data_IF_928080202773
#
_entry.id   IF_928080202773
#
_cell.length_a   1.000
_cell.length_b   1.000
_cell.length_c   1.000
_cell.angle_alpha   90.00
_cell.angle_beta   90.00
_cell.angle_gamma   90.00
#
_symmetry.space_group_name_H-M   'P 1'
#
loop_
_entity.id
_entity.type
_entity.pdbx_description
1 polymer ?
#
# COMPACT_ATOMS: atom_id res chain seq x y z
N UNK A 1 -1.94 -22.46 -3.94
CA UNK A 1 -0.46 -21.46 -3.91
C UNK A 1 0.29 -22.14 -4.00
N UNK A 2 0.56 -23.34 -3.05
CA UNK A 2 1.78 -24.25 -3.11
C UNK A 2 2.03 -25.08 -4.81
N UNK A 3 1.18 -25.00 -5.50
CA UNK A 3 1.32 -25.54 -6.65
C UNK A 3 1.28 -24.37 -8.22
N UNK A 4 1.15 -23.06 -7.81
CA UNK A 4 1.50 -21.79 -8.48
C UNK A 4 2.68 -21.99 -7.96
N UNK A 5 3.59 -21.82 -6.96
CA UNK A 5 4.55 -21.93 -6.58
C UNK A 5 5.91 -22.66 -6.97
N UNK A 6 5.25 -24.01 -7.30
CA UNK A 6 6.06 -25.11 -7.96
C UNK A 6 6.29 -24.93 -9.43
N UNK A 7 5.11 -24.69 -10.09
CA UNK A 7 4.83 -23.93 -11.48
C UNK A 7 5.59 -22.74 -11.73
N UNK A 8 5.81 -21.61 -10.81
CA UNK A 8 6.77 -20.60 -10.97
C UNK A 8 8.34 -21.34 -10.67
N UNK A 9 8.55 -21.77 -9.86
CA UNK A 9 9.92 -22.23 -10.14
C UNK A 9 10.22 -23.10 -11.05
N UNK A 10 9.57 -24.16 -11.60
CA UNK A 10 9.58 -24.79 -12.83
C UNK A 10 10.29 -24.16 -13.97
N UNK A 11 9.55 -23.11 -14.26
CA UNK A 11 9.93 -22.29 -15.17
C UNK A 11 10.48 -21.02 -14.78
N UNK A 12 11.75 -20.72 -13.75
CA UNK A 12 12.93 -20.09 -13.18
C UNK A 12 12.18 -18.55 -12.86
N UNK A 13 11.15 -18.73 -12.58
CA UNK A 13 10.43 -17.16 -11.82
C UNK A 13 10.09 -17.41 -10.39
N UNK A 14 10.26 -16.31 -9.69
CA UNK A 14 9.99 -16.63 -8.26
C UNK A 14 8.65 -15.23 -8.19
N UNK A 15 8.04 -15.99 -7.22
CA UNK A 15 6.95 -15.39 -6.85
C UNK A 15 7.00 -14.04 -5.80
N UNK A 16 7.15 -12.42 -6.05
CA UNK A 16 7.60 -11.76 -5.40
C UNK A 16 6.49 -11.24 -4.18
N UNK A 17 5.56 -10.68 -4.54
CA UNK A 17 4.38 -9.44 -3.68
C UNK A 17 3.12 -10.41 -3.98
N UNK A 18 2.68 -10.44 -2.46
CA UNK A 18 1.27 -10.76 -2.37
C UNK A 18 0.65 -9.46 -2.25
N UNK A 19 -0.28 -9.17 -3.32
CA UNK A 19 -1.26 -8.23 -3.09
C UNK A 19 -2.33 -8.70 -2.18
N UNK A 20 -2.85 -7.57 -1.46
CA UNK A 20 -4.70 -7.82 -0.63
C UNK A 20 -5.70 -7.17 -1.61
N UNK A 21 -6.30 -7.89 -1.49
CA UNK A 21 -7.54 -7.28 -2.27
C UNK A 21 -8.67 -7.05 -1.27
N UNK A 22 -9.10 -5.91 -0.46
CA UNK A 22 -10.31 -5.79 0.17
C UNK A 22 -10.71 -4.46 -0.27
N UNK A 23 -10.80 -4.35 -0.87
CA UNK A 23 -11.51 -3.43 -1.96
C UNK A 23 -12.75 -3.61 -3.18
N UNK A 24 -12.84 -4.83 -3.68
CA UNK A 24 -13.69 -5.22 -4.41
C UNK A 24 -15.29 -5.56 -4.21
N UNK A 25 -14.91 -5.96 -3.01
CA UNK A 25 -16.74 -6.70 -2.59
C UNK A 25 -17.38 -5.67 -1.23
N UNK A 26 -18.12 -5.30 -2.27
CA UNK A 26 -19.47 -4.54 -1.86
C UNK A 26 -19.85 -4.29 -0.35
N UNK A 27 -19.25 -5.64 0.61
CA UNK A 27 -19.22 -5.11 2.10
C UNK A 27 -18.58 -4.05 2.27
N UNK A 28 -17.53 -4.07 1.53
CA UNK A 28 -16.37 -3.03 2.02
C UNK A 28 -16.67 -1.56 1.51
N UNK A 29 -17.39 -0.83 0.96
CA UNK A 29 -18.28 0.44 0.29
C UNK A 29 -17.63 1.35 1.11
N UNK A 30 -18.02 1.16 3.07
CA UNK A 30 -17.96 2.08 4.05
C UNK A 30 -16.16 1.84 4.29
N UNK A 31 -15.55 1.64 3.89
CA UNK A 31 -14.40 0.82 4.31
C UNK A 31 -13.98 -0.57 4.88
N UNK A 32 -12.97 -1.20 4.37
CA UNK A 32 -12.35 -2.24 4.90
C UNK A 32 -12.22 -2.70 6.56
N UNK A 33 -10.76 -2.55 6.47
CA UNK A 33 -10.20 -2.64 8.29
C UNK A 33 -10.65 -1.49 8.87
N UNK A 34 -11.05 -0.36 8.59
CA UNK A 34 -11.56 0.73 9.07
C UNK A 34 -13.36 1.26 9.22
N UNK A 35 -14.02 -0.07 8.88
CA UNK A 35 -15.15 0.16 8.62
C UNK A 35 -15.79 -0.08 9.87
N UNK A 36 -17.12 0.23 10.22
CA UNK A 36 -17.81 0.97 11.65
C UNK A 36 -18.35 -0.40 11.83
N UNK A 37 -18.71 -1.40 11.29
CA UNK A 37 -18.70 -2.83 11.61
C UNK A 37 -18.08 -3.32 11.87
N UNK A 38 -17.84 -4.26 12.67
CA UNK A 38 -16.65 -4.75 13.64
C UNK A 38 -16.60 -6.48 13.23
N UNK A 39 -17.91 -6.84 12.44
CA UNK A 39 -17.72 -8.12 11.73
C UNK A 39 -16.90 -8.20 10.11
N UNK A 40 -17.64 -6.92 9.37
CA UNK A 40 -16.58 -6.25 8.19
C UNK A 40 -14.94 -6.22 8.36
N UNK A 41 -15.13 -5.33 9.58
CA UNK A 41 -13.22 -5.32 10.06
C UNK A 41 -12.60 -6.54 10.41
N UNK A 42 -13.79 -7.37 10.98
CA UNK A 42 -12.66 -9.29 11.32
C UNK A 42 -12.46 -9.52 9.80
N UNK A 43 -13.14 -9.56 8.97
CA UNK A 43 -12.90 -10.54 7.65
C UNK A 43 -12.22 -9.75 7.16
N UNK A 44 -11.53 -8.55 6.92
CA UNK A 44 -11.27 -7.61 6.21
C UNK A 44 -9.18 -8.16 6.87
N UNK A 45 -9.43 -8.48 8.22
CA UNK A 45 -8.39 -8.55 8.81
C UNK A 45 -7.87 -9.86 8.27
N UNK A 46 -8.48 -11.09 8.69
CA UNK A 46 -8.68 -12.52 8.08
C UNK A 46 -8.35 -12.95 6.76
N UNK A 47 -8.44 -12.26 5.94
CA UNK A 47 -8.00 -12.02 4.48
C UNK A 47 -6.68 -11.18 4.58
N UNK A 48 -6.24 -10.23 5.33
CA UNK A 48 -4.99 -9.81 5.10
C UNK A 48 -3.91 -10.93 5.84
N UNK A 49 -4.37 -11.34 6.84
CA UNK A 49 -3.90 -12.69 7.41
C UNK A 49 -3.36 -13.73 6.71
N UNK A 50 -4.79 -14.30 5.81
CA UNK A 50 -4.66 -15.13 4.85
C UNK A 50 -3.73 -14.97 3.44
N UNK A 51 -3.31 -13.75 3.45
CA UNK A 51 -2.14 -13.17 2.53
C UNK A 51 -0.94 -13.56 3.16
N UNK A 52 -0.62 -13.24 4.36
CA UNK A 52 0.45 -13.52 4.81
C UNK A 52 0.45 -15.39 4.96
N UNK A 53 -0.22 -16.16 5.23
CA UNK A 53 0.02 -17.30 4.51
C UNK A 53 0.35 -18.06 3.56
N UNK A 54 -0.49 -17.09 2.74
CA UNK A 54 0.09 -17.07 1.15
C UNK A 54 1.36 -16.84 0.68
N UNK A 55 2.46 -15.95 1.29
CA UNK A 55 3.19 -15.47 1.52
C UNK A 55 4.36 -16.71 1.89
N UNK A 56 3.83 -17.37 3.30
CA UNK A 56 4.46 -18.59 4.06
C UNK A 56 4.51 -19.59 2.83
N UNK A 57 3.65 -19.84 1.86
CA UNK A 57 3.21 -21.17 0.74
C UNK A 57 3.98 -20.55 -0.17
N UNK A 58 4.61 -19.71 -0.69
CA UNK A 58 4.95 -18.97 -1.93
C UNK A 58 6.98 -18.52 -2.04
N UNK A 59 6.79 -18.22 -0.46
CA UNK A 59 8.02 -17.72 -0.59
C UNK A 59 8.20 -16.10 -0.90
N UNK A 60 7.21 -15.73 -1.00
CA UNK A 60 6.98 -14.43 -1.32
C UNK A 60 7.38 -13.54 0.23
N UNK A 61 7.97 -12.26 -0.13
CA UNK A 61 8.59 -11.39 0.40
C UNK A 61 7.88 -10.39 1.35
N UNK A 62 7.32 -9.98 0.27
CA UNK A 62 6.38 -8.47 0.49
C UNK A 62 5.01 -8.64 0.43
N UNK A 63 4.04 -8.46 1.64
CA UNK A 63 2.84 -8.09 1.62
C UNK A 63 2.33 -6.61 1.04
N UNK A 64 2.13 -6.31 0.25
CA UNK A 64 1.26 -5.42 -0.91
C UNK A 64 -0.37 -4.82 0.10
N UNK A 65 -0.27 -3.75 0.66
CA UNK A 65 -1.72 -3.08 1.29
C UNK A 65 -1.95 -1.73 0.69
N UNK A 66 -2.80 -1.83 -0.15
CA UNK A 66 -3.40 -0.42 -0.78
C UNK A 66 -5.17 -1.07 0.20
N UNK A 67 -5.54 0.31 0.72
CA UNK A 67 -6.88 0.23 0.96
C UNK A 67 -7.44 1.66 -0.12
N UNK A 68 -8.77 1.17 -0.05
CA UNK A 68 -9.73 1.94 -0.70
C UNK A 68 -10.48 2.71 0.54
N UNK A 69 -9.97 2.75 1.33
CA UNK A 69 -10.75 3.03 2.76
C UNK A 69 -10.69 4.67 3.20
N UNK A 70 -11.80 5.00 3.46
CA UNK A 70 -12.14 6.30 3.53
C UNK A 70 -13.35 6.98 3.77
N UNK A 71 -13.57 8.12 3.75
CA UNK A 71 -14.91 9.19 3.57
C UNK A 71 -15.63 10.14 2.81
N UNK A 72 -16.79 10.08 2.63
CA UNK A 72 -17.02 11.37 1.43
C UNK A 72 -17.74 12.49 1.77
N UNK A 73 -18.16 12.46 3.09
CA UNK A 73 -18.50 13.46 3.85
C UNK A 73 -17.81 13.79 5.15
N UNK A 74 -17.79 15.05 5.30
CA UNK A 74 -17.64 15.05 6.73
C UNK A 74 -19.35 15.15 8.15
N UNK A 75 -18.75 14.52 8.68
CA UNK A 75 -19.38 13.05 9.89
C UNK A 75 -20.12 12.34 9.38
N UNK A 76 -19.79 11.06 8.28
CA UNK A 76 -20.04 9.70 8.00
C UNK A 76 -19.23 9.06 9.07
N UNK A 77 -18.39 9.40 9.15
CA UNK A 77 -17.79 8.60 10.12
C UNK A 77 -16.84 9.45 11.09
N UNK A 78 -16.22 8.99 12.01
CA UNK A 78 -15.21 9.80 12.98
C UNK A 78 -13.20 9.29 12.09
N UNK A 79 -12.70 10.56 11.52
CA UNK A 79 -11.65 10.05 11.23
C UNK A 79 -10.86 9.49 12.30
N UNK A 80 -10.69 9.92 13.80
CA UNK A 80 -9.65 9.55 14.82
C UNK A 80 -10.16 8.04 14.79
N UNK A 81 -11.20 7.50 14.87
CA UNK A 81 -11.82 6.26 15.32
C UNK A 81 -11.27 5.57 13.64
N UNK A 82 -11.51 5.72 12.51
CA UNK A 82 -10.85 4.97 11.65
C UNK A 82 -9.18 4.90 11.74
N UNK A 83 -8.37 5.53 11.69
CA UNK A 83 -7.25 5.88 12.18
C UNK A 83 -6.88 4.78 13.31
N UNK A 84 -7.56 4.63 14.55
CA UNK A 84 -7.11 3.75 15.61
C UNK A 84 -7.90 1.90 15.08
N UNK A 85 -8.46 1.95 14.54
CA UNK A 85 -9.24 0.78 13.62
C UNK A 85 -8.40 0.29 12.71
N UNK A 86 -7.83 1.35 12.20
CA UNK A 86 -6.57 0.62 10.79
C UNK A 86 -5.17 0.69 11.25
N UNK A 87 -5.16 0.85 12.59
CA UNK A 87 -3.53 0.86 13.35
C UNK A 87 -3.86 -0.19 14.37
N UNK A 88 -4.96 -1.08 14.57
CA UNK A 88 -5.64 -2.33 15.43
C UNK A 88 -5.37 -3.62 14.01
N UNK A 89 -5.67 -3.01 13.07
CA UNK A 89 -5.20 -4.10 11.89
C UNK A 89 -4.08 -4.37 11.70
N UNK A 90 -3.76 -2.96 11.07
CA UNK A 90 -1.81 -3.24 10.80
C UNK A 90 -0.86 -3.52 11.59
N UNK A 91 -1.18 -4.00 12.75
CA UNK A 91 -0.67 -4.37 14.21
C UNK A 91 -0.62 -5.75 14.10
N UNK A 92 -1.66 -6.49 14.12
CA UNK A 92 -2.13 -7.53 13.89
C UNK A 92 -1.43 -8.51 13.07
N UNK A 93 -1.40 -7.81 11.74
CA UNK A 93 -1.17 -8.49 10.61
C UNK A 93 0.38 -7.91 10.49
N UNK A 94 1.22 -7.01 10.70
CA UNK A 94 2.63 -6.90 11.09
C UNK A 94 3.36 -7.92 12.33
N UNK A 95 2.30 -8.61 13.28
CA UNK A 95 2.99 -8.94 14.17
C UNK A 95 2.83 -10.76 13.63
N UNK A 96 2.06 -10.98 12.50
CA UNK A 96 2.34 -12.21 11.66
C UNK A 96 3.46 -12.37 10.88
N UNK A 97 4.00 -11.36 10.50
CA UNK A 97 4.97 -11.48 9.78
C UNK A 97 6.15 -12.07 10.11
N UNK A 98 6.94 -13.47 9.22
CA UNK A 98 7.73 -13.68 9.27
C UNK A 98 9.28 -12.56 9.53
N UNK A 99 10.69 -13.08 10.28
CA UNK A 99 11.63 -12.33 9.97
C UNK A 99 12.17 -11.43 8.63
N UNK A 100 12.05 -12.35 7.73
CA UNK A 100 12.30 -11.57 6.40
C UNK A 100 10.89 -11.31 5.46
N UNK A 101 10.27 -11.18 5.61
CA UNK A 101 8.71 -10.53 5.07
C UNK A 101 8.53 -9.02 5.68
N UNK A 102 8.32 -8.11 5.37
CA UNK A 102 8.03 -6.84 4.92
C UNK A 102 6.37 -6.70 4.54
N UNK A 103 5.79 -6.05 4.86
CA UNK A 103 4.63 -4.83 4.78
C UNK A 103 4.55 -3.85 4.16
N UNK A 104 4.18 -3.41 2.29
CA UNK A 104 4.48 -2.44 1.81
C UNK A 104 3.15 -2.04 2.08
N UNK A 105 3.19 -0.76 2.71
CA UNK A 105 1.85 0.21 2.59
C UNK A 105 2.07 1.56 1.88
N UNK A 106 0.80 1.13 0.79
CA UNK A 106 0.70 2.52 -0.12
C UNK A 106 -0.42 3.48 0.38
N UNK A 107 0.03 4.56 -0.34
CA UNK A 107 -1.02 5.90 -0.17
C UNK A 107 -1.63 5.87 -1.57
N UNK A 108 -3.09 6.67 -0.73
CA UNK A 108 -3.56 7.67 -2.34
C UNK A 108 -4.44 9.20 -1.38
N UNK A 109 -4.12 9.70 -2.27
CA UNK A 109 -4.77 11.21 -1.74
C UNK A 109 -5.67 11.40 -1.60
N UNK A 110 -6.86 10.52 -2.51
CA UNK A 110 -8.25 10.82 -3.14
C UNK A 110 -8.54 9.63 -3.91
N UNK A 111 -9.88 9.05 -4.30
CA UNK A 111 -10.28 8.24 -5.07
C UNK A 111 -9.92 6.93 -3.66
N UNK A 112 -10.92 5.95 -3.66
CA UNK A 112 -12.02 5.88 -4.39
C UNK A 112 -13.08 7.23 -3.29
N UNK A 113 -12.70 7.58 -2.13
CA UNK A 113 -12.97 8.47 -1.39
C UNK A 113 -12.47 10.00 -1.91
N UNK A 114 -13.73 10.77 -1.58
CA UNK A 114 -13.13 12.49 -2.01
C UNK A 114 -13.34 13.27 -1.25
N UNK A 115 -13.42 13.12 0.26
CA UNK A 115 -13.52 13.49 1.20
C UNK A 115 -12.15 13.34 2.09
N UNK A 116 -11.97 12.62 2.54
CA UNK A 116 -10.54 12.22 3.49
C UNK A 116 -10.54 10.56 3.26
N UNK A 117 -9.37 10.40 2.33
CA UNK A 117 -8.71 9.03 2.19
C UNK A 117 -7.92 8.46 3.76
N UNK A 118 -8.30 7.06 4.58
CA UNK A 118 -7.59 6.96 5.99
C UNK A 118 -6.40 7.25 5.67
N UNK A 119 -5.50 6.62 4.48
CA UNK A 119 -4.10 7.02 4.11
C UNK A 119 -3.78 7.56 2.89
N UNK A 120 -3.68 9.35 3.11
CA UNK A 120 -3.90 10.11 2.16
C UNK A 120 -2.71 10.48 0.81
N UNK A 121 -1.56 10.38 2.01
CA UNK A 121 -0.31 10.59 1.36
C UNK A 121 0.64 9.91 1.92
N UNK A 122 2.09 10.02 1.64
CA UNK A 122 3.28 9.36 2.06
C UNK A 122 3.57 9.47 3.77
N UNK A 123 3.12 10.59 3.79
CA UNK A 123 3.64 11.32 5.54
C UNK A 123 3.11 10.20 6.45
N UNK A 124 1.43 9.91 5.91
CA UNK A 124 0.68 9.25 6.74
C UNK A 124 1.54 7.96 7.03
N UNK A 125 1.40 7.41 5.57
CA UNK A 125 2.05 5.63 4.97
C UNK A 125 3.20 5.79 6.17
N UNK A 126 4.40 7.00 5.97
CA UNK A 126 5.54 6.54 6.78
C UNK A 126 5.29 6.89 8.17
N UNK A 127 4.62 7.50 9.14
CA UNK A 127 4.09 7.43 10.40
C UNK A 127 4.03 5.79 11.08
N UNK A 128 2.55 5.37 9.83
CA UNK A 128 1.90 4.13 10.22
C UNK A 128 3.42 3.37 10.05
N UNK A 129 4.50 3.41 9.46
CA UNK A 129 5.52 2.58 9.08
C UNK A 129 6.56 2.57 10.14
N UNK A 130 6.96 3.90 11.23
CA UNK A 130 7.43 4.09 12.08
C UNK A 130 6.72 3.39 13.17
N UNK A 131 5.68 3.11 13.56
CA UNK A 131 4.85 2.90 14.76
C UNK A 131 4.89 1.44 14.61
N UNK A 132 4.85 0.51 13.39
CA UNK A 132 5.18 -0.47 13.16
C UNK A 132 6.21 -1.31 13.83
N UNK A 133 7.04 -0.49 13.02
CA UNK A 133 8.23 -1.00 13.04
C UNK A 133 9.21 -1.16 11.52
N UNK A 134 10.21 -2.04 11.79
CA UNK A 134 11.48 -2.15 10.88
C UNK A 134 11.06 -2.98 9.32
N UNK A 135 9.77 -3.57 9.67
CA UNK A 135 9.58 -4.58 8.48
C UNK A 135 8.27 -3.60 7.78
N UNK A 136 8.22 -2.64 8.24
CA UNK A 136 6.57 -1.78 7.77
C UNK A 136 7.67 -0.59 6.60
N UNK A 137 7.47 -0.99 5.82
CA UNK A 137 7.73 0.82 4.53
C UNK A 137 6.62 0.95 3.20
N UNK A 138 6.89 1.92 2.81
CA UNK A 138 6.03 2.47 2.22
C UNK A 138 6.20 2.24 0.49
N UNK A 139 5.03 2.20 0.08
CA UNK A 139 5.20 1.83 -1.28
C UNK A 139 4.74 3.32 -2.15
N UNK A 140 5.60 3.55 -3.01
CA UNK A 140 5.37 4.62 -3.51
C UNK A 140 4.47 4.83 -5.20
N UNK A 141 3.68 4.75 -5.13
CA UNK A 141 2.54 4.48 -6.54
C UNK A 141 3.12 5.77 -7.17
N UNK A 142 3.50 5.95 -8.44
CA UNK A 142 4.37 7.70 -8.69
C UNK A 142 2.37 7.98 -9.73
N UNK A 143 1.27 7.86 -9.79
CA UNK A 143 -0.17 7.84 -9.94
C UNK A 143 -0.45 8.70 -8.91
N UNK A 144 -0.10 8.24 -7.26
CA UNK A 144 -1.03 8.39 -6.66
C UNK A 144 -0.73 9.90 -5.50
N UNK A 145 -0.81 11.04 -6.40
CA UNK A 145 -0.40 12.08 -5.74
C UNK A 145 -0.77 13.33 -6.82
N UNK A 146 -0.94 14.12 -6.06
CA UNK A 146 -2.01 15.39 -6.64
C UNK A 146 -0.92 16.77 -7.58
N UNK A 147 -1.50 16.70 -8.23
CA UNK A 147 -0.55 18.02 -9.52
C UNK A 147 0.55 18.51 -9.20
N UNK A 148 1.40 18.32 -9.45
CA UNK A 148 2.66 19.39 -8.73
C UNK A 148 3.36 19.09 -7.65
N UNK A 149 3.50 17.92 -7.23
CA UNK A 149 4.07 16.97 -5.98
C UNK A 149 5.15 16.63 -6.95
N UNK A 150 6.10 16.48 -5.92
CA UNK A 150 7.38 16.65 -5.84
C UNK A 150 7.73 15.23 -5.61
N UNK A 151 7.44 14.14 -6.53
CA UNK A 151 7.56 12.78 -6.42
C UNK A 151 9.42 12.85 -5.71
N UNK A 152 10.19 12.90 -6.63
CA UNK A 152 11.89 12.30 -6.54
C UNK A 152 11.97 13.12 -5.15
N UNK A 153 11.38 14.10 -4.40
CA UNK A 153 12.13 14.35 -3.06
C UNK A 153 11.19 13.20 -2.46
N UNK A 154 10.07 12.93 -2.04
CA UNK A 154 9.75 12.14 -1.50
C UNK A 154 10.58 10.80 -1.38
N UNK A 155 10.80 10.23 -2.56
CA UNK A 155 11.65 8.97 -3.18
C UNK A 155 13.07 8.84 -2.16
N UNK A 156 13.70 10.29 -2.29
CA UNK A 156 14.98 10.77 -1.73
C UNK A 156 14.72 10.43 -0.11
N UNK A 157 13.86 11.14 0.20
CA UNK A 157 13.29 11.29 1.90
C UNK A 157 13.20 10.12 2.31
N UNK A 158 12.55 9.36 1.56
CA UNK A 158 12.32 7.55 2.27
C UNK A 158 13.22 6.58 1.73
N UNK A 159 14.44 6.73 0.97
CA UNK A 159 15.53 6.20 0.84
C UNK A 159 16.59 6.59 1.96
N UNK A 160 16.77 7.84 2.21
CA UNK A 160 17.00 8.66 3.39
C UNK A 160 17.05 7.84 4.86
N UNK A 161 15.75 7.42 4.62
CA UNK A 161 15.12 7.05 6.12
C UNK A 161 15.22 5.82 6.27
N UNK A 162 15.38 4.77 4.90
CA UNK A 162 15.01 3.51 5.11
C UNK A 162 13.85 3.05 4.79
N UNK A 163 13.31 3.23 4.26
CA UNK A 163 11.48 3.04 4.44
C UNK A 163 10.97 3.22 3.05
N UNK A 164 11.52 3.17 1.42
CA UNK A 164 11.22 3.00 0.73
C UNK A 164 11.26 1.53 0.57
N UNK A 165 9.72 1.03 0.17
CA UNK A 165 9.64 -0.32 0.41
C UNK A 165 9.88 -0.86 -1.38
N UNK A 166 8.58 -0.31 -2.17
CA UNK A 166 8.60 -0.29 -3.45
C UNK A 166 7.79 0.86 -4.33
N UNK A 167 7.76 0.23 -5.55
CA UNK A 167 7.33 1.47 -6.28
C UNK A 167 6.54 0.56 -7.27
N UNK A 168 5.09 1.26 -7.65
CA UNK A 168 3.86 0.84 -8.65
C UNK A 168 4.10 2.42 -9.16
N UNK A 169 4.73 1.84 -11.01
CA UNK A 169 4.88 2.79 -11.89
C UNK A 169 4.00 3.01 -12.71
N UNK A 170 3.83 4.40 -12.75
CA UNK A 170 2.50 4.69 -13.89
C UNK A 170 2.46 5.79 -14.01
N UNK A 171 2.11 6.73 -15.38
CA UNK A 171 2.03 7.59 -15.73
C UNK A 171 0.55 8.29 -15.33
N UNK A 172 0.44 9.82 -15.25
CA UNK A 172 -1.00 10.11 -14.71
C UNK A 172 -0.89 11.97 -15.79
N UNK A 173 -2.24 11.55 -16.18
CA UNK A 173 -2.36 13.13 -16.56
C UNK A 173 -3.09 14.15 -15.70
N UNK A 174 -4.48 13.61 -15.21
CA UNK A 174 -4.99 14.06 -14.81
C UNK A 174 -5.73 13.38 -13.05
N UNK A 175 -5.69 11.94 -12.77
CA UNK A 175 -6.09 11.74 -12.03
C UNK A 175 -5.58 10.16 -12.13
N UNK A 176 -5.63 9.19 -11.54
CA UNK A 176 -4.93 7.93 -11.72
C UNK A 176 -5.25 7.35 -12.72
N UNK A 177 -4.47 7.89 -14.10
CA UNK A 177 -5.13 7.00 -15.11
C UNK A 177 -4.19 5.87 -15.55
N UNK A 178 -3.33 5.30 -14.90
CA UNK A 178 -2.66 3.85 -15.18
C UNK A 178 -1.98 4.15 -16.04
N UNK A 179 -1.31 5.41 -16.85
CA UNK A 179 -0.91 5.19 -18.23
C UNK A 179 0.22 4.88 -18.32
N UNK A 180 1.04 4.36 -19.08
CA UNK A 180 2.66 3.66 -19.15
C UNK A 180 3.42 4.65 -18.10
N UNK A 181 3.89 4.08 -17.50
CA UNK A 181 5.53 4.93 -16.85
C UNK A 181 5.99 5.76 -17.65
N UNK A 182 6.59 7.28 -17.90
CA UNK A 182 6.98 7.59 -18.58
C UNK A 182 6.80 8.29 -19.77
N UNK A 183 4.77 7.88 -19.68
CA UNK A 183 4.41 8.50 -21.65
C UNK A 183 4.01 10.25 -21.06
N UNK A 184 3.54 10.12 -20.21
CA UNK A 184 2.88 11.89 -19.70
C UNK A 184 4.11 12.74 -19.55
N UNK A 185 4.73 12.17 -18.37
CA UNK A 185 5.87 13.03 -17.98
C UNK A 185 7.37 11.58 -17.50
N UNK A 186 8.20 11.92 -19.19
CA UNK A 186 9.22 11.49 -18.96
C UNK A 186 10.39 12.07 -17.76
N UNK A 187 10.49 13.21 -18.04
CA UNK A 187 11.67 13.78 -16.48
C UNK A 187 11.17 13.61 -15.60
N UNK A 188 9.87 13.73 -15.11
CA UNK A 188 9.65 12.99 -13.65
C UNK A 188 10.23 11.89 -13.43
N UNK A 189 9.85 11.00 -14.28
CA UNK A 189 10.63 9.39 -14.53
C UNK A 189 11.64 9.49 -13.84
N UNK A 190 12.91 10.70 -15.15
CA UNK A 190 14.65 10.70 -15.07
C UNK A 190 14.46 11.23 -13.09
N UNK A 191 13.77 12.47 -13.06
CA UNK A 191 14.12 13.07 -11.86
C UNK A 191 14.17 11.75 -10.83
N UNK A 192 13.10 11.06 -10.65
CA UNK A 192 12.84 9.93 -9.72
C UNK A 192 13.94 9.05 -9.98
N UNK A 193 14.22 8.43 -10.93
CA UNK A 193 15.38 7.61 -11.18
C UNK A 193 16.75 7.85 -10.96
N UNK A 194 17.30 9.13 -10.90
CA UNK A 194 18.36 10.05 -10.34
C UNK A 194 18.47 9.66 -8.89
N UNK A 195 17.46 9.76 -8.43
CA UNK A 195 17.57 9.46 -6.58
C UNK A 195 17.75 8.45 -6.43
N UNK A 196 17.40 7.01 -6.83
CA UNK A 196 17.02 5.69 -6.59
C UNK A 196 18.70 5.18 -6.86
N UNK A 197 19.26 5.85 -8.60
CA UNK A 197 20.74 5.59 -8.42
C UNK A 197 21.76 5.90 -7.49
N UNK A 198 21.14 7.21 -7.21
CA UNK A 198 22.55 8.23 -5.98
C UNK A 198 22.48 7.00 -4.91
N UNK A 199 21.46 6.54 -4.30
CA UNK A 199 21.15 6.61 -2.70
C UNK A 199 22.09 4.77 -3.07
#
# INVERSE_FOLDING_TARGET
YARLAEHASAEGIALGTINSNVFQDDDFMLGSVTNPDRRIRRRATDHLLACVDIMDLTGSRDLKLWFSDGMNYPGQDDIRARQDRLEEALQEVYARLGPDQRMVLEYKFFEPAFYATDIPDWGVSYAHCLKLGPKAMVVVDTGHHAPGTNIEFIVAFLLREGRLGAFDFNSRFYADDDLMVGAADPFQLFRIMHEVVKA
#
